data_IF_024184394553
#
_entry.id   IF_024184394553
#
_cell.length_a   1.000
_cell.length_b   1.000
_cell.length_c   1.000
_cell.angle_alpha   90.00
_cell.angle_beta   90.00
_cell.angle_gamma   90.00
#
_symmetry.space_group_name_H-M   'P 1'
#
loop_
_entity.id
_entity.type
_entity.pdbx_description
1 polymer ?
#
# COMPACT_ATOMS: atom_id res chain seq x y z
N UNK A 1 -10.91 0.24 -3.99
CA UNK A 1 -11.90 -1.09 -4.52
C UNK A 1 -11.90 -1.20 -3.05
N UNK A 2 -12.96 -1.64 -2.47
CA UNK A 2 -13.81 -1.93 -0.84
C UNK A 2 -12.92 -3.59 -1.04
N UNK A 3 -12.15 -4.13 -0.97
CA UNK A 3 -11.58 -5.27 -0.88
C UNK A 3 -11.17 -5.35 1.03
N UNK A 4 -10.88 -6.67 1.29
CA UNK A 4 -10.19 -6.73 2.49
C UNK A 4 -9.12 -7.17 2.27
N UNK A 5 -8.02 -7.01 3.07
CA UNK A 5 -6.44 -7.42 3.02
C UNK A 5 -6.42 -9.11 2.69
N UNK A 6 -6.53 -9.61 2.86
CA UNK A 6 -6.88 -11.08 2.44
C UNK A 6 -7.15 -11.30 1.11
N UNK A 7 -8.48 -10.77 0.77
CA UNK A 7 -8.62 -10.88 -1.04
C UNK A 7 -7.64 -9.97 -1.60
N UNK A 8 -7.36 -8.84 -1.36
CA UNK A 8 -6.13 -8.39 -1.81
C UNK A 8 -4.88 -9.14 -2.06
N UNK A 9 -4.13 -9.75 -0.86
CA UNK A 9 -3.06 -10.42 -0.99
C UNK A 9 -3.31 -11.65 -1.72
N UNK A 10 -4.38 -12.56 -1.77
CA UNK A 10 -4.65 -13.16 -2.35
C UNK A 10 -4.67 -13.00 -4.35
N UNK A 11 -5.11 -11.57 -4.59
CA UNK A 11 -5.27 -11.23 -5.93
C UNK A 11 -3.31 -10.82 -6.34
N UNK A 12 -2.95 -10.61 -5.34
CA UNK A 12 -0.98 -10.45 -5.58
C UNK A 12 -0.24 -11.51 -5.89
N UNK A 13 -0.80 -12.85 -4.76
CA UNK A 13 -0.24 -13.76 -5.21
C UNK A 13 -0.55 -13.84 -6.65
N UNK A 14 -1.72 -14.49 -7.09
CA UNK A 14 -2.01 -14.80 -8.14
C UNK A 14 -2.16 -14.28 -9.31
N UNK A 15 -1.58 -12.98 -9.23
CA UNK A 15 -0.52 -11.94 -10.52
C UNK A 15 -2.14 -11.25 -10.99
N UNK A 16 -3.01 -11.29 -10.39
CA UNK A 16 -4.41 -10.51 -10.58
C UNK A 16 -4.40 -8.80 -10.92
N UNK A 17 -3.33 -8.02 -9.21
CA UNK A 17 -3.15 -6.82 -9.29
C UNK A 17 -2.25 -7.10 -9.14
N UNK A 18 -1.35 -5.44 -9.63
CA UNK A 18 0.17 -5.25 -8.98
C UNK A 18 0.08 -4.72 -7.60
N UNK A 19 1.28 -4.31 -6.38
CA UNK A 19 1.03 -3.40 -5.43
C UNK A 19 1.18 -2.54 -5.88
N UNK A 20 1.52 -1.54 -6.93
CA UNK A 20 1.33 -0.56 -7.41
C UNK A 20 0.02 0.26 -8.61
N UNK A 21 -0.45 -0.62 -8.73
CA UNK A 21 -2.53 -0.51 -9.39
C UNK A 21 -2.89 -0.39 -7.93
N UNK A 22 -3.01 -1.49 -6.29
CA UNK A 22 -3.57 -0.89 -5.44
C UNK A 22 -3.19 0.40 -4.71
N UNK A 23 -1.80 0.27 -5.03
CA UNK A 23 -1.64 2.18 -4.64
C UNK A 23 -2.28 3.18 -4.58
N UNK A 24 -1.78 3.18 -6.27
CA UNK A 24 -2.68 4.09 -7.09
C UNK A 24 -3.71 4.28 -6.82
N UNK A 25 -4.96 3.35 -7.00
CA UNK A 25 -6.09 3.50 -6.76
C UNK A 25 -6.61 3.68 -5.14
N UNK A 26 -6.09 3.76 -4.22
CA UNK A 26 -6.27 4.22 -2.83
C UNK A 26 -5.71 5.79 -2.73
N UNK A 27 -4.73 6.19 -3.25
CA UNK A 27 -4.27 7.76 -3.04
C UNK A 27 -5.40 8.94 -3.44
N UNK A 28 -6.17 8.75 -4.58
CA UNK A 28 -7.06 9.58 -4.44
C UNK A 28 -8.34 9.30 -3.30
N UNK A 29 -8.54 8.26 -3.26
CA UNK A 29 -10.01 7.80 -2.46
C UNK A 29 -9.84 8.22 -0.95
N UNK A 30 -7.97 8.09 -0.70
CA UNK A 30 -7.26 8.69 0.30
C UNK A 30 -7.64 10.23 0.79
N UNK A 31 -7.09 11.09 -0.23
CA UNK A 31 -7.54 12.33 -0.66
C UNK A 31 -8.65 12.59 -0.50
N UNK A 32 -9.57 12.08 -1.07
CA UNK A 32 -10.86 12.72 -1.18
C UNK A 32 -11.41 12.84 0.64
N UNK A 33 -11.30 11.58 1.17
CA UNK A 33 -12.08 11.11 2.08
C UNK A 33 -11.46 11.93 3.78
N UNK A 34 -10.21 11.92 3.62
CA UNK A 34 -9.48 11.91 5.00
C UNK A 34 -9.44 13.74 4.90
N UNK A 35 -10.14 14.50 3.80
CA UNK A 35 -10.24 15.61 4.59
C UNK A 35 -11.62 15.74 4.84
N UNK A 36 -12.45 15.05 4.68
CA UNK A 36 -13.42 14.98 6.25
C UNK A 36 -13.09 13.96 7.38
N UNK A 37 -12.72 12.86 7.36
CA UNK A 37 -12.43 12.24 8.31
C UNK A 37 -11.69 12.84 9.09
N UNK A 38 -10.21 13.20 8.69
CA UNK A 38 -9.04 13.81 9.30
C UNK A 38 -8.25 12.47 9.74
N UNK A 39 -8.11 11.55 9.22
CA UNK A 39 -7.36 10.48 10.12
C UNK A 39 -6.18 10.64 9.60
N UNK A 40 -5.52 10.78 8.57
CA UNK A 40 -4.22 10.79 8.88
C UNK A 40 -3.20 12.25 8.89
N UNK A 41 -2.25 12.17 9.83
CA UNK A 41 -1.07 13.27 10.22
C UNK A 41 -0.36 13.89 8.64
N UNK A 42 0.30 12.24 8.49
CA UNK A 42 1.20 12.31 7.36
C UNK A 42 1.29 11.68 6.20
N UNK A 43 0.87 12.08 5.06
CA UNK A 43 0.35 10.76 4.07
C UNK A 43 2.11 10.90 2.68
N UNK A 44 2.19 9.99 3.00
CA UNK A 44 3.51 9.27 2.48
C UNK A 44 3.14 8.93 0.67
N UNK A 45 2.22 9.43 -0.33
CA UNK A 45 1.95 8.84 -1.28
C UNK A 45 3.33 8.42 -2.37
N UNK A 46 4.24 9.21 -2.46
CA UNK A 46 5.26 8.87 -3.60
C UNK A 46 6.22 7.50 -2.65
N UNK A 47 5.90 7.50 -1.21
CA UNK A 47 7.19 6.55 -1.03
C UNK A 47 6.26 5.39 -1.66
N UNK A 48 4.63 5.22 -0.92
CA UNK A 48 4.06 3.92 -1.05
C UNK A 48 4.20 3.91 -2.16
N UNK A 49 4.01 4.53 -3.65
CA UNK A 49 4.28 4.48 -4.76
C UNK A 49 5.45 3.51 -5.08
N UNK A 50 6.57 4.27 -5.02
CA UNK A 50 8.16 3.68 -5.14
C UNK A 50 7.82 2.13 -4.60
N UNK A 51 7.71 2.05 -3.45
CA UNK A 51 7.65 1.03 -2.59
C UNK A 51 7.12 -0.36 -3.35
N UNK A 52 5.94 0.07 -3.59
CA UNK A 52 5.17 -0.68 -4.69
C UNK A 52 5.76 -1.31 -6.03
N UNK A 53 6.22 -0.40 -6.55
CA UNK A 53 6.93 -1.24 -7.64
C UNK A 53 8.29 -1.79 -7.00
N UNK A 54 9.10 -1.09 -5.80
CA UNK A 54 10.28 -2.07 -5.94
C UNK A 54 9.61 -3.58 -5.12
N UNK A 55 8.32 -4.02 -4.82
CA UNK A 55 7.52 -4.91 -4.53
C UNK A 55 7.50 -6.02 -5.56
N UNK A 56 6.72 -5.15 -6.83
CA UNK A 56 5.94 -5.33 -8.12
C UNK A 56 7.75 -6.18 -8.57
N UNK A 57 8.50 -5.75 -8.76
CA UNK A 57 9.75 -5.65 -9.42
C UNK A 57 10.43 -7.22 -9.03
N UNK A 58 10.34 -7.02 -7.67
CA UNK A 58 11.05 -8.71 -6.37
C UNK A 58 9.95 -9.59 -6.90
N UNK A 59 8.61 -9.43 -6.95
CA UNK A 59 7.44 -10.47 -7.45
C UNK A 59 7.99 -11.42 -8.60
N UNK A 60 8.11 -10.21 -9.69
CA UNK A 60 8.55 -10.66 -11.20
C UNK A 60 9.53 -11.50 -11.06
N UNK A 61 10.80 -11.16 -10.00
CA UNK A 61 12.03 -11.58 -10.39
C UNK A 61 11.84 -13.11 -9.75
N UNK A 62 10.64 -13.72 -9.04
CA UNK A 62 10.54 -14.56 -8.56
C UNK A 62 11.15 -14.98 -7.02
N UNK A 63 11.55 -13.39 -6.79
CA UNK A 63 11.97 -13.72 -5.34
C UNK A 63 10.60 -14.54 -4.70
N UNK A 64 11.16 -14.96 -3.70
CA UNK A 64 10.21 -15.47 -2.50
C UNK A 64 10.03 -13.95 -1.79
N UNK A 65 8.69 -13.95 -1.28
CA UNK A 65 7.86 -12.86 -0.52
C UNK A 65 6.96 -13.03 0.38
N UNK A 66 6.96 -12.59 1.74
CA UNK A 66 6.38 -12.64 2.48
C UNK A 66 4.39 -12.67 2.05
N UNK A 67 3.64 -13.34 3.02
CA UNK A 67 2.38 -13.08 2.51
C UNK A 67 1.74 -11.98 2.35
N UNK A 68 1.80 -10.73 3.07
CA UNK A 68 1.37 -9.62 2.86
C UNK A 68 2.02 -8.52 2.06
N UNK A 69 3.36 -9.22 1.40
CA UNK A 69 4.21 -8.01 0.38
C UNK A 69 3.20 -7.41 -0.58
N UNK A 70 3.41 -6.10 -0.64
CA UNK A 70 2.57 -5.21 -1.50
C UNK A 70 1.19 -4.67 -1.40
N UNK A 71 1.20 -5.23 0.26
CA UNK A 71 -0.80 -4.67 0.72
C UNK A 71 0.64 -3.02 1.25
N UNK A 72 -0.69 -2.06 0.90
CA UNK A 72 -0.68 -0.75 1.47
C UNK A 72 -0.96 -0.72 2.95
N UNK A 73 -0.66 -0.02 4.13
CA UNK A 73 -0.91 -0.04 5.66
C UNK A 73 -1.36 1.66 5.93
N UNK A 74 -2.24 1.92 7.09
CA UNK A 74 -1.84 2.97 7.50
C UNK A 74 -1.36 2.94 9.04
N UNK A 75 -0.27 3.34 9.66
CA UNK A 75 0.54 3.47 10.82
C UNK A 75 -0.35 4.28 11.77
N UNK A 76 -0.46 4.23 13.29
CA UNK A 76 -0.92 4.88 14.38
C UNK A 76 0.72 5.66 14.43
N UNK A 77 0.26 7.10 14.40
CA UNK A 77 1.29 8.03 14.72
C UNK A 77 2.17 8.16 15.69
N UNK A 78 1.81 7.48 16.90
CA UNK A 78 2.29 6.43 18.15
C UNK A 78 3.18 5.98 18.31
N UNK A 79 3.81 5.41 16.75
CA UNK A 79 4.57 4.45 16.28
C UNK A 79 5.65 5.07 15.58
N UNK A 80 6.94 5.11 16.64
CA UNK A 80 8.06 5.42 15.48
C UNK A 80 7.99 4.85 14.14
N UNK A 81 8.35 6.29 13.03
CA UNK A 81 8.29 5.42 11.64
C UNK A 81 9.81 6.16 11.18
N UNK A 82 10.59 5.47 10.56
CA UNK A 82 11.98 6.23 10.70
C UNK A 82 11.78 6.98 8.91
N UNK A 83 12.60 8.29 9.34
CA UNK A 83 12.39 9.24 8.05
C UNK A 83 10.98 9.94 8.03
N UNK A 84 10.35 9.87 9.08
CA UNK A 84 8.87 10.17 9.06
C UNK A 84 7.95 11.38 10.30
N UNK A 85 7.72 11.89 9.76
CA UNK A 85 7.72 12.93 10.94
C UNK A 85 6.23 13.20 11.81
#
# INVERSE_FOLDING_TARGET
MPESAVALAKKLQNKEVSSKEIVQELIPRLEEKDREINAYVTILSEQALKKAEEIDSRRAKGEELGPWAGLPIGVKDLLCTEGVR
#
